data_IF_612904438100
#
_entry.id   IF_612904438100
#
_cell.length_a   1.000
_cell.length_b   1.000
_cell.length_c   1.000
_cell.angle_alpha   90.00
_cell.angle_beta   90.00
_cell.angle_gamma   90.00
#
_symmetry.space_group_name_H-M   'P 1'
#
loop_
_entity.id
_entity.type
_entity.pdbx_description
1 polymer ?
#
# COMPACT_ATOMS: atom_id res chain seq x y z
N UNK A 1 12.41 -20.66 -9.16
CA UNK A 1 13.68 -20.28 -9.02
C UNK A 1 13.46 -19.91 -7.69
N UNK A 2 14.95 -20.28 -6.91
CA UNK A 2 14.48 -20.03 -5.24
C UNK A 2 15.04 -19.12 -4.97
N UNK A 3 14.81 -17.61 -4.91
CA UNK A 3 15.03 -16.68 -4.62
C UNK A 3 15.88 -16.73 -3.20
N UNK A 4 17.18 -16.74 -3.01
CA UNK A 4 17.81 -17.10 -1.99
C UNK A 4 17.38 -15.91 -1.15
N UNK A 5 17.01 -16.32 0.35
CA UNK A 5 16.43 -15.47 1.26
C UNK A 5 17.85 -14.80 1.92
N UNK A 6 18.18 -14.12 1.39
CA UNK A 6 19.11 -13.20 1.29
C UNK A 6 18.72 -12.75 3.09
N UNK A 7 19.27 -12.65 3.81
CA UNK A 7 19.15 -12.26 5.27
C UNK A 7 19.26 -10.86 5.38
N UNK A 8 18.87 -9.80 5.39
CA UNK A 8 18.58 -8.29 5.29
C UNK A 8 20.33 -7.94 6.52
N UNK A 9 21.18 -7.60 6.00
CA UNK A 9 22.23 -7.18 6.75
C UNK A 9 21.76 -5.86 7.90
N UNK A 10 20.76 -5.33 7.73
CA UNK A 10 20.47 -4.07 8.29
C UNK A 10 19.36 -4.73 9.86
N UNK A 11 19.09 -6.16 9.58
CA UNK A 11 18.35 -6.99 10.84
C UNK A 11 19.84 -7.06 11.99
N UNK A 12 19.05 -5.66 13.04
CA UNK A 12 19.75 -5.42 14.04
C UNK A 12 19.25 -6.75 15.67
N UNK A 13 18.74 -7.65 14.89
CA UNK A 13 18.17 -8.50 16.21
C UNK A 13 17.51 -9.90 15.54
N UNK A 14 17.74 -10.98 16.41
CA UNK A 14 16.70 -12.21 16.09
C UNK A 14 15.61 -12.02 15.78
N UNK A 15 14.92 -11.07 16.92
CA UNK A 15 13.58 -11.05 16.93
C UNK A 15 13.16 -10.19 15.37
N UNK A 16 13.68 -9.18 15.52
CA UNK A 16 13.32 -8.07 13.63
C UNK A 16 13.85 -9.30 12.57
N UNK A 17 14.51 -10.36 12.56
CA UNK A 17 14.75 -11.43 11.91
C UNK A 17 13.63 -11.84 11.53
N UNK A 18 12.54 -12.59 12.39
CA UNK A 18 11.79 -13.25 12.85
C UNK A 18 10.34 -12.81 12.60
N UNK A 19 10.37 -11.71 12.82
CA UNK A 19 9.06 -9.94 12.35
C UNK A 19 9.17 -10.13 10.76
N UNK A 20 10.29 -10.29 10.37
CA UNK A 20 10.74 -10.47 8.68
C UNK A 20 10.40 -11.21 7.99
N UNK A 21 10.64 -12.61 8.54
CA UNK A 21 10.58 -13.93 8.34
C UNK A 21 8.83 -14.30 8.23
N UNK A 22 7.95 -13.81 9.04
CA UNK A 22 6.82 -13.91 9.20
C UNK A 22 6.40 -12.74 8.33
N UNK A 23 7.00 -11.31 8.18
CA UNK A 23 6.20 -10.59 7.34
C UNK A 23 6.19 -11.19 5.61
N UNK A 24 7.46 -11.72 5.37
CA UNK A 24 7.56 -12.37 4.14
C UNK A 24 6.80 -13.11 3.47
N UNK A 25 6.54 -14.27 4.53
CA UNK A 25 5.46 -15.73 4.08
C UNK A 25 3.94 -14.97 4.53
N UNK A 26 3.36 -14.05 5.62
CA UNK A 26 1.95 -13.40 5.45
C UNK A 26 1.83 -12.80 4.03
N UNK A 27 2.73 -11.78 3.44
CA UNK A 27 2.34 -10.97 2.21
C UNK A 27 2.43 -12.21 1.41
N UNK A 28 3.36 -13.29 1.21
CA UNK A 28 3.44 -14.63 -0.11
C UNK A 28 2.11 -14.66 0.08
N UNK A 29 1.15 -15.12 1.01
CA UNK A 29 0.39 -16.17 1.11
C UNK A 29 -0.88 -14.90 0.60
N UNK A 30 -0.75 -13.82 1.16
CA UNK A 30 -2.26 -12.98 1.05
C UNK A 30 -2.14 -12.64 -0.68
N UNK A 31 -1.04 -12.14 -1.00
CA UNK A 31 -1.10 -11.40 -2.33
C UNK A 31 -1.51 -13.09 -3.24
N UNK A 32 -0.88 -13.97 -3.14
CA UNK A 32 -1.21 -15.13 -3.94
C UNK A 32 -3.12 -15.49 -3.59
N UNK A 33 -3.47 -15.63 -2.88
CA UNK A 33 -4.82 -16.23 -2.04
C UNK A 33 -5.70 -15.44 -2.28
N UNK A 34 -5.73 -14.46 -1.91
CA UNK A 34 -6.41 -13.06 -2.32
C UNK A 34 -6.05 -11.72 -2.98
N UNK A 35 -5.13 -11.47 -3.30
CA UNK A 35 -5.33 -9.79 -4.02
C UNK A 35 -5.22 -10.30 -5.94
N UNK A 36 -4.17 -11.59 -6.26
CA UNK A 36 -4.26 -11.64 -7.64
C UNK A 36 -5.60 -12.41 -7.90
N UNK A 37 -6.61 -12.94 -7.19
CA UNK A 37 -7.77 -13.96 -8.03
C UNK A 37 -8.79 -13.50 -6.95
N UNK A 38 -8.92 -13.01 -5.43
CA UNK A 38 -10.26 -12.84 -5.33
C UNK A 38 -10.89 -11.29 -4.98
N UNK A 39 -9.89 -10.05 -5.25
CA UNK A 39 -10.34 -8.88 -5.94
C UNK A 39 -10.49 -8.56 -7.38
N UNK A 40 -11.45 -7.32 -7.20
CA UNK A 40 -11.77 -7.39 -8.93
C UNK A 40 -11.15 -5.69 -9.21
N UNK A 41 -9.35 -6.20 -9.06
CA UNK A 41 -8.40 -5.95 -10.12
C UNK A 41 -8.15 -6.00 -11.44
N UNK A 42 -7.65 -5.36 -11.78
CA UNK A 42 -7.44 -5.99 -13.20
C UNK A 42 -5.58 -5.78 -13.36
N UNK A 43 -5.00 -6.52 -12.57
CA UNK A 43 -3.22 -6.42 -12.40
C UNK A 43 -2.74 -6.44 -13.75
N UNK A 44 -3.33 -6.98 -14.69
CA UNK A 44 -2.44 -7.10 -16.41
C UNK A 44 -2.75 -4.97 -16.67
N UNK A 45 -2.86 -4.39 -16.25
CA UNK A 45 -3.63 -2.77 -16.12
C UNK A 45 -2.78 -1.84 -15.50
N UNK A 46 -1.91 -3.03 -14.14
CA UNK A 46 -1.17 -1.95 -13.42
C UNK A 46 0.14 -2.38 -13.75
N UNK A 47 0.73 -1.14 -13.32
CA UNK A 47 2.49 -0.84 -13.75
C UNK A 47 2.94 -0.47 -12.70
N UNK A 48 2.84 0.90 -11.93
CA UNK A 48 2.68 1.81 -10.81
C UNK A 48 2.38 1.79 -9.98
N UNK A 49 2.72 0.68 -8.72
CA UNK A 49 2.30 0.50 -7.43
C UNK A 49 2.93 1.49 -6.45
N UNK A 50 2.10 2.00 -5.59
CA UNK A 50 2.63 3.00 -3.89
C UNK A 50 2.48 1.98 -2.92
N UNK A 51 2.76 1.08 -2.41
CA UNK A 51 2.71 0.46 -0.98
C UNK A 51 2.99 1.84 0.19
N UNK A 52 1.90 2.42 0.71
CA UNK A 52 1.95 3.42 1.63
C UNK A 52 2.53 3.40 2.81
N UNK A 53 2.30 1.79 3.10
CA UNK A 53 2.52 1.57 4.85
C UNK A 53 3.26 0.06 4.49
N UNK A 54 4.88 0.83 3.60
CA UNK A 54 5.65 -0.68 3.11
C UNK A 54 6.21 -1.50 4.62
N UNK A 55 6.06 -1.40 5.41
CA UNK A 55 6.67 -2.40 6.81
C UNK A 55 8.19 -3.25 6.11
N UNK A 56 8.39 -4.07 6.42
CA UNK A 56 9.37 -4.96 5.64
C UNK A 56 9.55 -4.63 4.08
N UNK A 57 8.96 -3.99 3.54
CA UNK A 57 8.48 -4.70 1.98
C UNK A 57 8.16 -5.99 1.49
N UNK A 58 7.72 -6.47 2.12
CA UNK A 58 6.86 -7.70 1.89
C UNK A 58 6.01 -7.96 0.90
N UNK A 59 4.94 -6.91 0.77
CA UNK A 59 4.10 -6.44 -0.27
C UNK A 59 4.92 -6.77 -1.40
N UNK A 60 5.91 -5.58 -1.69
CA UNK A 60 6.81 -5.72 -3.03
C UNK A 60 7.77 -6.65 -3.10
N UNK A 61 7.90 -7.46 -2.59
CA UNK A 61 8.69 -8.57 -2.38
C UNK A 61 7.50 -9.95 -3.26
N UNK A 62 6.29 -10.03 -2.54
CA UNK A 62 5.22 -10.63 -2.92
C UNK A 62 4.78 -10.43 -4.60
N UNK A 63 4.90 -9.55 -5.41
CA UNK A 63 5.00 -8.89 -6.50
C UNK A 63 5.86 -8.99 -7.37
N UNK A 64 7.32 -9.60 -6.78
CA UNK A 64 8.45 -9.78 -7.87
C UNK A 64 8.80 -9.97 -9.00
N UNK A 65 7.66 -10.80 -9.11
CA UNK A 65 7.78 -11.80 -10.58
C UNK A 65 6.47 -11.43 -11.70
N UNK A 66 5.62 -10.01 -11.23
CA UNK A 66 5.02 -9.14 -11.95
C UNK A 66 6.02 -8.29 -12.51
N UNK A 67 5.33 -7.91 -13.88
CA UNK A 67 6.18 -7.11 -14.64
C UNK A 67 5.31 -5.12 -14.11
N UNK A 68 5.55 -4.96 -13.17
CA UNK A 68 5.40 -3.77 -12.08
C UNK A 68 6.52 -3.57 -11.35
N UNK A 69 6.29 -2.33 -10.95
CA UNK A 69 7.33 -1.64 -9.84
C UNK A 69 6.20 -1.05 -8.81
N UNK A 70 7.11 -1.37 -7.02
CA UNK A 70 6.81 -0.63 -6.33
C UNK A 70 7.41 0.32 -5.71
N UNK A 71 7.04 1.33 -5.39
CA UNK A 71 7.25 2.65 -4.46
C UNK A 71 7.05 1.83 -3.31
N UNK A 72 8.12 1.59 -2.39
CA UNK A 72 7.56 1.48 -0.62
C UNK A 72 7.55 2.90 -0.33
N UNK A 73 6.47 3.34 0.79
CA UNK A 73 6.89 4.26 1.59
C UNK A 73 6.74 3.58 3.34
N UNK A 74 8.16 4.02 3.83
CA UNK A 74 8.10 3.96 5.68
C UNK A 74 7.14 5.12 5.98
N UNK A 75 6.20 4.98 6.80
CA UNK A 75 5.99 5.99 7.37
C UNK A 75 6.93 6.58 8.52
N UNK A 76 6.95 7.95 8.69
CA UNK A 76 8.42 8.51 9.84
C UNK A 76 8.24 8.22 11.30
N UNK A 77 6.87 7.88 11.76
CA UNK A 77 6.65 7.56 13.12
C UNK A 77 6.04 6.09 13.15
N UNK A 78 6.30 5.49 12.26
CA UNK A 78 6.75 3.76 12.23
C UNK A 78 8.23 3.36 12.51
N UNK A 79 8.52 2.16 12.87
CA UNK A 79 10.01 1.54 12.96
C UNK A 79 10.74 1.35 11.39
N UNK A 80 12.29 1.82 11.90
CA UNK A 80 12.81 2.20 10.01
C UNK A 80 12.91 0.72 9.99
N UNK A 81 12.60 0.54 8.91
CA UNK A 81 12.63 -0.18 7.43
C UNK A 81 13.63 -0.11 6.68
N UNK A 82 13.27 1.11 6.30
CA UNK A 82 13.96 1.39 4.97
C UNK A 82 14.99 0.70 4.04
N UNK A 83 16.06 0.37 5.84
CA UNK A 83 17.66 -0.20 4.92
C UNK A 83 16.85 -1.50 5.01
N UNK A 84 16.45 -2.13 5.42
CA UNK A 84 15.77 -3.66 5.40
C UNK A 84 14.62 -3.51 3.62
N UNK A 85 14.73 -2.74 3.18
CA UNK A 85 13.39 -2.71 1.94
C UNK A 85 14.82 -2.48 1.07
N UNK A 86 15.79 -1.81 0.84
CA UNK A 86 17.15 -1.30 -0.17
C UNK A 86 17.89 -3.01 -0.05
N UNK A 87 18.13 -3.58 1.15
CA UNK A 87 18.64 -4.82 0.91
C UNK A 87 18.01 -6.18 0.57
N UNK A 88 16.85 -6.19 0.36
CA UNK A 88 15.92 -6.35 -0.71
C UNK A 88 16.19 -6.12 -2.24
N UNK A 89 16.82 -5.17 -2.71
CA UNK A 89 17.10 -4.44 -3.65
C UNK A 89 15.79 -3.73 -4.40
N UNK A 90 14.71 -3.58 -3.22
CA UNK A 90 13.63 -2.43 -3.42
C UNK A 90 13.98 -1.18 -2.95
N UNK A 91 12.88 -0.55 -3.99
CA UNK A 91 13.35 1.32 -3.90
C UNK A 91 12.05 2.03 -2.33
N UNK A 92 12.38 2.66 -2.30
CA UNK A 92 11.83 3.03 -1.03
C UNK A 92 12.08 4.26 -0.47
N UNK A 93 10.84 5.38 0.24
CA UNK A 93 11.14 6.57 1.13
C UNK A 93 10.89 6.71 2.23
N UNK A 94 10.96 7.68 2.82
CA UNK A 94 10.14 8.06 4.09
C UNK A 94 8.93 8.84 3.92
N UNK A 95 8.15 9.00 4.22
CA UNK A 95 7.44 9.93 4.25
C UNK A 95 5.94 10.02 5.38
N UNK A 96 5.90 11.43 5.87
CA UNK A 96 5.14 11.61 6.81
C UNK A 96 3.67 11.89 5.85
N UNK A 97 2.50 11.37 5.60
CA UNK A 97 0.67 11.01 5.34
C UNK A 97 0.15 12.48 5.74
N UNK A 98 0.80 12.77 6.84
CA UNK A 98 -0.10 14.43 7.14
C UNK A 98 0.22 15.27 6.36
N UNK A 99 1.23 15.55 5.51
CA UNK A 99 2.04 16.18 4.95
C UNK A 99 1.67 15.31 3.20
N UNK A 100 2.00 16.97 2.35
CA UNK A 100 1.61 16.85 0.98
C UNK A 100 2.81 15.83 0.52
N UNK A 101 2.85 14.67 -0.50
CA UNK A 101 3.66 13.44 -1.27
C UNK A 101 4.41 14.71 -2.30
N UNK A 102 5.65 15.25 -2.28
CA UNK A 102 6.37 16.05 -3.21
C UNK A 102 6.71 14.55 -4.59
N UNK A 103 5.48 14.39 -5.09
CA UNK A 103 5.41 13.84 -6.42
C UNK A 103 4.20 14.41 -7.64
N UNK A 104 4.75 14.31 -9.07
CA UNK A 104 3.72 14.68 -9.86
C UNK A 104 2.62 14.04 -9.59
N UNK A 105 1.22 14.82 -9.74
CA UNK A 105 0.08 14.43 -9.64
C UNK A 105 -0.24 13.22 -10.83
N UNK A 106 -0.74 12.37 -10.36
CA UNK A 106 -1.43 10.90 -11.07
C UNK A 106 -0.45 10.13 -11.62
N UNK A 107 0.68 9.69 -10.68
CA UNK A 107 1.75 8.29 -11.07
C UNK A 107 1.54 7.12 -11.40
N UNK A 108 0.28 6.69 -10.20
CA UNK A 108 0.59 5.43 -9.73
C UNK A 108 -0.85 4.97 -10.72
N UNK A 109 -1.14 3.74 -10.28
CA UNK A 109 -1.94 2.93 -11.13
C UNK A 109 -2.95 2.08 -9.90
N UNK A 110 -2.13 1.62 -8.65
CA UNK A 110 -2.98 1.30 -7.81
C UNK A 110 -2.12 1.80 -6.49
N UNK A 111 -2.66 2.41 -5.29
CA UNK A 111 -2.17 2.00 -4.05
C UNK A 111 -2.39 1.12 -3.53
N UNK A 112 -1.10 0.77 -2.63
CA UNK A 112 -1.22 -0.52 -1.38
C UNK A 112 -1.77 0.47 -0.09
N UNK A 113 -2.34 0.02 0.92
CA UNK A 113 -2.74 0.62 2.49
C UNK A 113 -3.04 -0.60 3.09
N UNK A 114 -1.94 -1.04 4.21
CA UNK A 114 -2.16 -2.00 4.83
C UNK A 114 -2.06 -1.44 6.28
N UNK A 115 -3.05 -1.23 6.87
CA UNK A 115 -3.17 -0.73 8.30
C UNK A 115 -2.68 0.48 8.72
N UNK A 116 -2.62 1.53 7.87
CA UNK A 116 -1.73 2.73 7.84
C UNK A 116 -2.61 3.69 8.38
N UNK A 117 -3.99 4.00 8.36
CA UNK A 117 -4.93 4.78 9.28
C UNK A 117 -5.39 5.01 10.11
N UNK A 118 -4.92 3.16 10.91
CA UNK A 118 -5.68 3.29 12.34
C UNK A 118 -3.92 4.60 13.20
N UNK A 119 -3.21 4.58 12.42
CA UNK A 119 -2.18 5.09 13.38
C UNK A 119 -2.13 6.49 13.14
N UNK A 120 -2.36 6.52 11.67
CA UNK A 120 -2.63 8.28 11.15
C UNK A 120 -3.84 9.07 11.96
N UNK A 121 -4.99 8.57 12.21
CA UNK A 121 -5.90 9.12 12.48
C UNK A 121 -5.59 10.14 13.93
N UNK A 122 -4.60 9.74 14.49
CA UNK A 122 -4.53 10.80 15.78
C UNK A 122 -4.10 11.35 15.36
N UNK A 123 -3.60 12.07 14.97
CA UNK A 123 -2.08 13.28 13.88
C UNK A 123 -2.94 13.67 12.88
N UNK A 124 -3.82 13.51 12.10
CA UNK A 124 -4.03 14.11 10.98
C UNK A 124 -5.32 13.62 10.81
N UNK A 125 -6.54 14.24 9.71
CA UNK A 125 -7.65 13.92 9.65
C UNK A 125 -7.51 12.88 8.19
N UNK A 126 -8.47 12.27 8.46
CA UNK A 126 -8.59 11.02 7.09
C UNK A 126 -9.05 11.66 5.82
N UNK A 127 -9.52 12.35 5.43
CA UNK A 127 -9.62 13.68 4.75
C UNK A 127 -8.27 13.78 4.01
N UNK A 128 -7.36 14.34 4.57
CA UNK A 128 -6.16 14.91 4.32
C UNK A 128 -5.45 13.75 3.49
N UNK A 129 -5.76 12.65 4.03
CA UNK A 129 -5.07 11.29 3.40
C UNK A 129 -5.84 10.67 2.03
N UNK A 130 -6.97 10.98 2.64
CA UNK A 130 -7.96 10.54 1.59
C UNK A 130 -7.70 11.93 -0.30
N UNK A 131 -7.54 12.87 0.11
CA UNK A 131 -7.25 13.92 -0.67
C UNK A 131 -6.16 13.91 -1.27
N UNK A 132 -4.84 13.44 -0.52
CA UNK A 132 -3.22 13.11 -1.51
C UNK A 132 -3.84 11.64 -2.11
N UNK A 133 -4.28 10.87 -1.94
CA UNK A 133 -4.64 9.92 -2.32
C UNK A 133 -5.15 9.90 -3.76
N UNK A 134 -6.03 10.96 -3.71
CA UNK A 134 -6.73 11.30 -5.47
C UNK A 134 -5.96 11.91 -6.33
N UNK A 135 -4.68 12.61 -5.23
CA UNK A 135 -4.00 13.48 -6.37
C UNK A 135 -2.67 12.93 -6.82
N UNK A 136 -2.32 11.40 -6.23
CA UNK A 136 -1.30 11.06 -6.54
C UNK A 136 -2.03 9.76 -7.43
N UNK A 137 -3.13 9.23 -7.14
CA UNK A 137 -4.23 7.78 -8.07
C UNK A 137 -4.14 8.40 -9.31
N UNK A 138 -3.73 7.77 -10.63
CA UNK A 138 -4.27 7.95 -11.95
C UNK A 138 -5.74 8.19 -12.08
N UNK A 139 -6.62 8.66 -12.85
CA UNK A 139 -7.97 8.41 -13.02
C UNK A 139 -8.03 6.89 -14.15
N UNK A 140 -9.06 5.71 -13.11
CA UNK A 140 -8.94 4.51 -13.41
C UNK A 140 -8.13 3.05 -12.54
N UNK A 141 -7.14 3.87 -11.79
CA UNK A 141 -6.40 3.48 -10.85
C UNK A 141 -7.20 2.69 -9.54
N UNK A 142 -6.67 1.78 -9.10
CA UNK A 142 -7.39 1.35 -8.05
C UNK A 142 -6.45 1.90 -6.53
N UNK A 143 -7.81 1.72 -5.59
CA UNK A 143 -7.01 1.95 -4.14
C UNK A 143 -7.76 0.45 -3.36
N UNK A 144 -6.44 -0.63 -2.65
CA UNK A 144 -6.65 -1.81 -1.95
C UNK A 144 -6.48 -0.87 -0.65
N UNK A 145 -7.30 -1.06 0.28
CA UNK A 145 -6.77 -0.84 1.83
C UNK A 145 -7.58 -1.92 2.51
N UNK A 146 -6.41 -2.71 3.31
CA UNK A 146 -6.65 -3.36 4.18
C UNK A 146 -6.55 -2.51 5.88
N UNK A 147 -7.55 -2.11 6.79
CA UNK A 147 -7.95 -1.70 7.53
C UNK A 147 -8.57 -2.05 8.56
N UNK A 148 -9.36 -1.42 9.82
CA UNK A 148 -10.43 -1.81 10.37
C UNK A 148 -11.46 -1.24 10.03
N UNK A 149 -12.58 -2.32 10.17
CA UNK A 149 -14.07 -1.59 9.77
C UNK A 149 -14.30 -0.16 10.20
N UNK A 150 -14.00 -0.01 11.66
CA UNK A 150 -14.20 1.45 12.05
C UNK A 150 -13.62 2.47 10.44
N UNK A 151 -12.38 2.47 10.61
CA UNK A 151 -11.24 3.12 9.71
C UNK A 151 -12.10 3.00 8.19
N UNK A 152 -12.45 1.81 7.37
CA UNK A 152 -13.39 1.22 6.38
C UNK A 152 -14.64 2.03 5.95
N UNK A 153 -15.32 2.30 7.13
CA UNK A 153 -16.89 2.78 7.69
C UNK A 153 -16.61 4.30 7.46
N UNK A 154 -15.31 4.78 7.45
CA UNK A 154 -15.10 6.12 7.47
C UNK A 154 -14.53 6.42 5.77
N UNK A 155 -13.87 5.59 5.65
CA UNK A 155 -13.06 6.42 4.42
C UNK A 155 -14.03 5.95 3.14
N UNK A 156 -14.84 5.02 3.14
CA UNK A 156 -15.65 4.32 1.94
C UNK A 156 -16.51 5.93 1.52
N UNK A 157 -17.46 6.27 2.64
CA UNK A 157 -17.93 7.77 2.25
C UNK A 157 -17.16 8.97 1.68
N UNK A 158 -15.98 8.60 1.91
CA UNK A 158 -14.96 10.04 1.57
C UNK A 158 -14.46 9.74 -0.15
N UNK A 159 -14.46 8.30 0.01
CA UNK A 159 -13.71 7.57 -1.07
C UNK A 159 -15.05 8.10 -2.66
N UNK A 160 -16.18 7.89 -1.56
CA UNK A 160 -17.54 7.83 -2.98
C UNK A 160 -17.54 9.28 -3.04
N UNK A 161 -17.40 9.96 -2.02
CA UNK A 161 -18.13 11.96 -2.44
C UNK A 161 -17.03 12.62 -3.30
N UNK A 162 -15.66 11.65 -3.88
CA UNK A 162 -14.70 11.89 -4.94
C UNK A 162 -15.47 11.41 -5.95
N UNK A 163 -16.39 10.38 -6.04
CA UNK A 163 -17.13 9.82 -7.48
C UNK A 163 -15.83 8.57 -7.70
N UNK A 164 -15.53 7.38 -6.41
CA UNK A 164 -15.00 6.51 -6.89
C UNK A 164 -15.67 5.35 -6.40
N UNK A 165 -15.64 4.83 -7.19
CA UNK A 165 -16.60 3.04 -6.84
C UNK A 165 -15.62 2.13 -5.87
N UNK A 166 -16.62 1.79 -4.92
CA UNK A 166 -15.79 1.02 -3.92
C UNK A 166 -16.87 -0.55 -3.58
N UNK A 167 -16.24 -0.95 -3.20
CA UNK A 167 -16.14 -2.56 -3.16
C UNK A 167 -15.72 -3.35 -1.79
N UNK A 168 -16.41 -3.93 -0.96
CA UNK A 168 -15.69 -4.55 0.31
C UNK A 168 -15.64 -5.79 0.20
N UNK A 169 -14.56 -6.08 -0.24
CA UNK A 169 -14.21 -7.96 -0.07
C UNK A 169 -14.08 -8.49 1.58
N UNK A 170 -14.50 -9.69 1.73
CA UNK A 170 -14.18 -10.33 3.22
C UNK A 170 -14.66 -9.16 4.35
N UNK A 171 -15.04 -8.48 4.20
CA UNK A 171 -15.41 -7.20 5.16
C UNK A 171 -14.02 -6.84 6.00
N UNK A 172 -12.91 -6.98 5.26
CA UNK A 172 -11.30 -6.81 5.57
C UNK A 172 -10.76 -5.68 4.73
N UNK A 173 -10.97 -5.93 3.20
CA UNK A 173 -10.16 -5.20 2.40
C UNK A 173 -11.35 -4.49 1.44
N UNK A 174 -10.81 -3.48 1.61
CA UNK A 174 -11.68 -1.98 0.86
C UNK A 174 -10.70 -1.68 -0.37
N UNK A 175 -11.79 -2.23 -1.83
CA UNK A 175 -11.19 -1.89 -2.97
C UNK A 175 -12.24 -0.85 -3.43
N UNK A 176 -11.34 0.00 -4.00
CA UNK A 176 -11.89 1.67 -4.27
C UNK A 176 -11.06 1.43 -6.13
N UNK A 177 -12.08 1.67 -6.80
CA UNK A 177 -11.49 2.39 -8.05
C UNK A 177 -12.21 3.95 -8.58
N UNK A 178 -10.73 5.07 -8.83
CA UNK A 178 -11.22 6.14 -9.06
C UNK A 178 -11.62 6.15 -10.61
N UNK A 179 -12.69 6.75 -10.39
CA UNK A 179 -13.43 7.91 -11.54
C UNK A 179 -12.53 8.87 -12.46
N UNK A 180 -13.01 8.93 -13.94
CA UNK A 180 -12.71 9.93 -14.67
C UNK A 180 -13.51 10.89 -14.48
N UNK A 181 -13.71 11.21 -13.24
CA UNK A 181 -14.48 12.64 -12.66
C UNK A 181 -13.74 13.96 -12.78
N UNK A 182 -14.29 15.19 -13.65
CA UNK A 182 -13.85 16.13 -13.20
C UNK A 182 -14.23 17.28 -13.39
N UNK A 183 -14.74 18.14 -12.03
CA UNK A 183 -15.52 19.16 -12.06
C UNK A 183 -15.44 20.04 -13.36
N UNK A 184 -16.79 20.57 -13.68
CA UNK A 184 -16.77 21.34 -14.60
C UNK A 184 -16.56 22.95 -14.14
#
# INVERSE_FOLDING_TARGET
SSLCMIFPPSLVTELDAEIFDEDTKHWSALVSDVYLDGLSIKWSTVQNVMDMNAGYGGFAAALIDLPLWVMNVVPIHTQDTLSVIFDRGLIGIYHDWCESLNTYPRTYDLLHSSFLFRNLTQRCDIIDIAVEMDRVLRPGGYVLVQDTMEIIQKLNPLLRSLHWSTSLYQDQFLVGKKGFWRPK
#
